data_IF_496327963638
#
_entry.id   IF_496327963638
#
_cell.length_a   1.000
_cell.length_b   1.000
_cell.length_c   1.000
_cell.angle_alpha   90.00
_cell.angle_beta   90.00
_cell.angle_gamma   90.00
#
_symmetry.space_group_name_H-M   'P 1'
#
loop_
_entity.id
_entity.type
_entity.pdbx_description
1 polymer ?
#
# COMPACT_ATOMS: atom_id res chain seq x y z
N UNK A 1 -49.37 -114.71 -20.37
CA UNK A 1 -49.94 -113.49 -19.63
C UNK A 1 -48.62 -112.01 -19.40
N UNK A 2 -47.65 -112.78 -19.34
CA UNK A 2 -46.23 -111.91 -18.92
C UNK A 2 -46.07 -111.22 -20.19
N UNK A 3 -46.37 -111.72 -21.41
CA UNK A 3 -45.63 -111.29 -22.71
C UNK A 3 -46.52 -110.29 -23.10
N UNK A 4 -48.04 -110.05 -22.90
CA UNK A 4 -48.97 -108.92 -23.51
C UNK A 4 -48.76 -107.68 -22.37
N UNK A 5 -48.28 -107.73 -21.07
CA UNK A 5 -47.82 -107.05 -20.48
C UNK A 5 -46.75 -106.27 -21.12
N UNK A 6 -45.71 -106.71 -21.41
CA UNK A 6 -44.41 -106.13 -21.95
C UNK A 6 -44.95 -105.58 -23.25
N UNK A 7 -45.79 -105.90 -24.24
CA UNK A 7 -45.76 -105.44 -25.22
C UNK A 7 -46.68 -104.22 -25.17
N UNK A 8 -47.87 -104.23 -24.44
CA UNK A 8 -48.32 -102.57 -23.68
C UNK A 8 -47.42 -101.74 -23.17
N UNK A 9 -46.31 -102.17 -22.50
CA UNK A 9 -46.06 -101.27 -21.34
C UNK A 9 -44.74 -100.73 -22.57
N UNK A 10 -44.22 -101.40 -23.74
CA UNK A 10 -43.02 -100.82 -24.73
C UNK A 10 -44.22 -99.89 -25.87
N UNK A 11 -45.72 -100.00 -25.88
CA UNK A 11 -46.37 -98.88 -26.69
C UNK A 11 -46.83 -97.87 -25.62
N UNK A 12 -46.77 -97.84 -24.72
CA UNK A 12 -47.03 -96.45 -24.12
C UNK A 12 -45.60 -95.76 -23.96
N UNK A 13 -44.57 -96.16 -24.26
CA UNK A 13 -43.09 -95.55 -24.07
C UNK A 13 -43.25 -94.27 -25.40
N UNK A 14 -43.75 -94.82 -26.66
CA UNK A 14 -43.54 -94.33 -27.65
C UNK A 14 -44.18 -93.11 -27.92
N UNK A 15 -45.55 -92.63 -26.78
CA UNK A 15 -46.54 -91.48 -27.17
C UNK A 15 -45.77 -90.79 -27.07
N UNK A 16 -44.47 -90.38 -25.90
CA UNK A 16 -43.66 -89.55 -24.94
C UNK A 16 -42.74 -88.83 -26.13
N UNK A 17 -42.53 -89.38 -27.32
CA UNK A 17 -41.53 -88.66 -27.88
C UNK A 17 -41.49 -87.53 -28.61
N UNK A 18 -42.35 -87.03 -29.20
CA UNK A 18 -42.77 -86.29 -30.57
C UNK A 18 -43.44 -84.72 -30.69
N UNK A 19 -42.73 -84.02 -29.35
CA UNK A 19 -42.95 -82.59 -29.42
C UNK A 19 -41.70 -81.37 -29.34
N UNK A 20 -40.58 -81.85 -30.21
CA UNK A 20 -39.34 -80.76 -29.89
C UNK A 20 -39.12 -80.54 -31.44
N UNK A 21 -39.78 -80.58 -32.31
CA UNK A 21 -39.61 -79.91 -33.76
C UNK A 21 -40.55 -78.78 -34.23
N UNK A 22 -40.07 -77.51 -33.74
CA UNK A 22 -40.78 -76.14 -34.47
C UNK A 22 -40.31 -75.39 -33.75
N UNK A 23 -39.14 -74.80 -33.36
CA UNK A 23 -39.16 -73.74 -33.09
C UNK A 23 -37.08 -72.99 -32.81
N UNK A 24 -36.41 -73.64 -33.43
CA UNK A 24 -35.54 -73.20 -33.63
C UNK A 24 -35.34 -71.96 -35.00
N UNK A 25 -36.12 -70.73 -35.50
CA UNK A 25 -35.54 -70.07 -36.62
C UNK A 25 -35.99 -68.49 -36.23
N UNK A 26 -36.37 -68.03 -35.22
CA UNK A 26 -36.10 -66.95 -34.97
C UNK A 26 -35.30 -65.94 -33.79
N UNK A 27 -34.20 -67.15 -33.17
CA UNK A 27 -33.56 -66.18 -32.58
C UNK A 27 -31.82 -65.31 -32.81
N UNK A 28 -31.96 -65.52 -34.31
CA UNK A 28 -30.69 -64.84 -34.99
C UNK A 28 -30.94 -63.72 -35.21
N UNK A 29 -31.97 -63.39 -36.28
CA UNK A 29 -32.44 -62.11 -36.55
C UNK A 29 -32.81 -61.09 -35.24
N UNK A 30 -33.36 -61.84 -33.78
CA UNK A 30 -33.48 -60.78 -32.72
C UNK A 30 -32.38 -60.49 -32.69
N UNK A 31 -31.21 -61.71 -32.24
CA UNK A 31 -29.92 -61.21 -32.14
C UNK A 31 -29.22 -60.08 -32.35
N UNK A 32 -29.25 -60.15 -33.91
CA UNK A 32 -28.94 -58.55 -34.63
C UNK A 32 -29.41 -57.67 -34.81
N UNK A 33 -30.64 -58.04 -34.38
CA UNK A 33 -31.60 -56.31 -33.97
C UNK A 33 -31.52 -55.83 -32.79
N UNK A 34 -30.91 -57.04 -32.02
CA UNK A 34 -30.88 -56.11 -30.49
C UNK A 34 -29.12 -55.50 -30.39
N UNK A 35 -28.38 -56.52 -31.43
CA UNK A 35 -27.30 -55.93 -31.33
C UNK A 35 -26.45 -54.87 -32.43
N UNK A 36 -27.58 -54.42 -33.50
CA UNK A 36 -27.68 -52.85 -33.90
C UNK A 36 -28.20 -51.70 -33.25
N UNK A 37 -29.60 -52.36 -32.47
CA UNK A 37 -29.75 -51.49 -31.37
C UNK A 37 -28.70 -51.54 -30.07
N UNK A 38 -27.89 -51.53 -29.74
CA UNK A 38 -27.22 -51.95 -28.57
C UNK A 38 -25.90 -50.97 -29.23
N UNK A 39 -25.28 -50.90 -30.26
CA UNK A 39 -24.36 -50.26 -31.58
C UNK A 39 -24.96 -48.83 -31.11
N UNK A 40 -25.75 -48.40 -31.88
CA UNK A 40 -26.68 -47.55 -32.20
C UNK A 40 -26.60 -46.96 -30.69
N UNK A 41 -27.28 -47.67 -29.58
CA UNK A 41 -27.14 -47.03 -28.34
C UNK A 41 -26.50 -46.15 -27.90
N UNK A 42 -25.47 -47.23 -27.86
CA UNK A 42 -23.59 -46.61 -27.29
C UNK A 42 -23.42 -45.64 -28.40
N UNK A 43 -23.33 -45.59 -29.46
CA UNK A 43 -22.62 -44.58 -30.23
C UNK A 43 -23.61 -43.17 -30.11
N UNK A 44 -24.97 -43.43 -29.92
CA UNK A 44 -25.73 -42.23 -29.50
C UNK A 44 -25.20 -41.47 -27.92
N UNK A 45 -25.31 -42.94 -27.03
CA UNK A 45 -24.48 -42.30 -25.71
C UNK A 45 -23.28 -41.65 -25.96
N UNK A 46 -22.38 -42.16 -26.52
CA UNK A 46 -20.70 -41.25 -26.89
C UNK A 46 -21.04 -40.13 -26.87
N UNK A 47 -22.37 -40.00 -28.14
CA UNK A 47 -22.14 -38.57 -29.18
C UNK A 47 -22.98 -37.78 -27.73
N UNK A 48 -23.93 -37.79 -26.50
CA UNK A 48 -24.49 -37.45 -26.02
C UNK A 48 -23.72 -36.68 -24.78
N UNK A 49 -22.85 -37.90 -24.38
CA UNK A 49 -21.79 -37.81 -23.40
C UNK A 49 -20.76 -36.91 -23.94
N UNK A 50 -20.30 -36.15 -24.90
CA UNK A 50 -19.06 -35.90 -25.92
C UNK A 50 -20.00 -34.13 -25.92
N UNK A 51 -21.29 -34.56 -26.25
CA UNK A 51 -21.95 -32.87 -26.36
C UNK A 51 -22.21 -32.52 -24.96
N UNK A 52 -22.84 -33.18 -23.89
CA UNK A 52 -22.50 -32.92 -22.73
C UNK A 52 -21.28 -31.86 -22.26
N UNK A 53 -20.08 -33.07 -22.25
CA UNK A 53 -18.68 -32.59 -22.09
C UNK A 53 -18.35 -30.80 -22.60
N UNK A 54 -18.59 -31.05 -23.91
CA UNK A 54 -18.27 -29.77 -24.35
C UNK A 54 -19.19 -28.77 -24.49
N UNK A 55 -20.56 -29.21 -23.84
CA UNK A 55 -21.55 -27.53 -23.33
C UNK A 55 -20.91 -27.19 -21.71
N UNK A 56 -20.60 -28.63 -21.61
CA UNK A 56 -20.42 -28.34 -19.87
C UNK A 56 -18.73 -27.58 -19.66
N UNK A 57 -17.97 -27.73 -20.56
CA UNK A 57 -16.79 -26.83 -20.56
C UNK A 57 -16.98 -25.56 -20.90
N UNK A 58 -17.60 -25.27 -22.12
CA UNK A 58 -18.16 -23.96 -22.27
C UNK A 58 -18.93 -23.39 -21.59
N UNK A 59 -19.48 -23.89 -20.44
CA UNK A 59 -20.41 -22.75 -19.38
C UNK A 59 -19.19 -22.56 -19.08
N UNK A 60 -18.15 -23.47 -18.32
CA UNK A 60 -17.12 -23.20 -17.36
C UNK A 60 -16.42 -22.35 -17.09
N UNK A 61 -16.15 -22.38 -19.05
CA UNK A 61 -15.35 -21.65 -19.78
C UNK A 61 -15.87 -19.90 -19.59
N UNK A 62 -16.90 -19.93 -19.78
CA UNK A 62 -17.94 -18.62 -20.02
C UNK A 62 -18.28 -18.00 -18.07
N UNK A 63 -18.12 -19.01 -17.35
CA UNK A 63 -18.41 -19.17 -15.96
C UNK A 63 -17.27 -18.32 -15.37
N UNK A 64 -16.01 -18.84 -15.76
CA UNK A 64 -14.72 -18.29 -15.45
C UNK A 64 -14.24 -16.88 -15.81
N UNK A 65 -14.58 -16.73 -17.83
CA UNK A 65 -14.35 -15.28 -18.19
C UNK A 65 -15.03 -14.47 -17.42
N UNK A 66 -16.55 -15.11 -17.14
CA UNK A 66 -17.39 -13.54 -16.16
C UNK A 66 -16.82 -13.66 -15.18
N UNK A 67 -16.38 -14.68 -14.51
CA UNK A 67 -15.88 -14.34 -13.04
C UNK A 67 -14.28 -13.50 -13.20
N UNK A 68 -13.87 -13.75 -14.12
CA UNK A 68 -12.39 -12.79 -13.96
C UNK A 68 -13.18 -11.38 -14.49
N UNK A 69 -13.43 -10.99 -15.51
CA UNK A 69 -14.72 -9.36 -15.93
C UNK A 69 -15.23 -9.40 -14.85
N UNK A 70 -15.38 -9.74 -13.89
CA UNK A 70 -16.34 -9.47 -12.40
C UNK A 70 -14.99 -8.92 -11.38
N UNK A 71 -13.94 -9.88 -11.10
CA UNK A 71 -12.84 -9.77 -10.39
C UNK A 71 -12.41 -8.78 -11.15
N UNK A 72 -11.67 -8.40 -12.43
CA UNK A 72 -11.39 -6.75 -12.82
C UNK A 72 -12.13 -6.27 -12.95
N UNK A 73 -13.03 -6.08 -13.12
CA UNK A 73 -14.63 -4.77 -12.99
C UNK A 73 -14.72 -4.32 -11.51
N UNK A 74 -14.17 -5.34 -10.71
CA UNK A 74 -14.41 -5.31 -8.67
C UNK A 74 -13.13 -4.50 -8.34
N UNK A 75 -12.06 -4.65 -8.90
CA UNK A 75 -10.77 -4.56 -8.70
C UNK A 75 -10.31 -2.88 -9.54
N UNK A 76 -11.04 -2.61 -10.40
CA UNK A 76 -10.52 -1.46 -10.94
C UNK A 76 -11.45 -0.55 -9.98
N UNK A 77 -13.28 -1.07 -9.27
CA UNK A 77 -13.42 -0.21 -8.60
C UNK A 77 -13.21 -0.10 -7.43
N UNK A 78 -12.49 -1.29 -7.02
CA UNK A 78 -11.95 -1.26 -5.38
C UNK A 78 -10.87 0.08 -5.65
N UNK A 79 -10.34 0.04 -6.62
CA UNK A 79 -8.79 1.08 -6.77
C UNK A 79 -9.47 2.30 -7.41
N UNK A 80 -10.61 2.51 -8.05
CA UNK A 80 -11.25 4.08 -7.70
C UNK A 80 -11.65 4.46 -6.49
N UNK A 81 -12.47 3.87 -5.64
CA UNK A 81 -13.09 3.76 -4.50
C UNK A 81 -11.66 4.04 -3.18
N UNK A 82 -10.72 3.84 -3.17
CA UNK A 82 -9.44 3.65 -2.68
C UNK A 82 -8.92 4.90 -2.81
N UNK A 83 -8.43 5.32 -4.32
CA UNK A 83 -7.93 6.90 -4.18
C UNK A 83 -9.19 7.66 -4.51
N UNK A 84 -10.26 7.94 -4.38
CA UNK A 84 -11.75 8.80 -3.88
C UNK A 84 -11.24 9.07 -2.74
N UNK A 85 -11.08 7.52 -2.10
CA UNK A 85 -11.49 7.96 -0.29
C UNK A 85 -9.85 8.41 0.19
N UNK A 86 -8.94 8.26 -0.62
CA UNK A 86 -7.72 9.14 -0.39
C UNK A 86 -8.11 10.13 -0.81
N UNK A 87 -8.43 11.06 -1.72
CA UNK A 87 -8.34 12.02 -2.05
C UNK A 87 -9.72 12.55 -1.05
N UNK A 88 -10.73 12.22 -0.27
CA UNK A 88 -11.57 12.80 0.69
C UNK A 88 -10.70 12.51 1.97
N UNK A 89 -9.97 11.65 2.30
CA UNK A 89 -8.69 11.91 3.08
C UNK A 89 -8.33 12.75 3.07
N UNK A 90 -8.03 13.24 1.86
CA UNK A 90 -6.22 14.36 1.93
C UNK A 90 -7.45 15.61 1.60
N UNK A 91 -8.74 15.97 1.88
CA UNK A 91 -9.37 16.97 1.66
C UNK A 91 -9.95 17.11 3.18
N UNK A 92 -10.37 16.30 3.75
CA UNK A 92 -10.85 15.90 4.97
C UNK A 92 -9.64 17.00 6.07
N UNK A 93 -7.93 16.20 5.43
CA UNK A 93 -6.55 17.12 6.62
C UNK A 93 -6.81 17.78 6.32
N UNK A 94 -6.83 18.61 4.66
CA UNK A 94 -6.85 19.72 4.53
C UNK A 94 -7.40 21.17 4.94
N UNK A 95 -8.89 20.66 5.16
CA UNK A 95 -10.43 21.21 5.71
C UNK A 95 -9.37 21.61 7.47
N UNK A 96 -9.39 20.42 7.92
CA UNK A 96 -8.97 20.63 9.18
C UNK A 96 -7.92 21.15 9.66
N UNK A 97 -6.60 21.19 8.69
CA UNK A 97 -5.14 22.03 8.48
C UNK A 97 -5.40 23.60 8.72
N UNK A 98 -6.87 23.68 7.51
CA UNK A 98 -7.01 25.13 7.63
C UNK A 98 -8.05 25.51 8.51
N UNK A 99 -9.11 24.88 9.45
CA UNK A 99 -9.77 25.44 10.16
C UNK A 99 -8.83 26.04 11.91
N UNK A 100 -8.39 24.88 11.82
CA UNK A 100 -7.14 24.68 12.51
C UNK A 100 -6.09 25.95 12.71
N UNK A 101 -5.60 26.23 11.14
CA UNK A 101 -4.80 27.54 11.07
C UNK A 101 -5.31 28.57 11.10
N UNK A 102 -7.08 28.56 10.57
CA UNK A 102 -8.16 29.54 11.06
C UNK A 102 -8.43 30.17 12.29
N UNK A 103 -8.72 28.68 13.22
CA UNK A 103 -8.75 29.31 14.55
C UNK A 103 -7.17 29.39 15.17
N UNK A 104 -6.52 29.02 14.62
CA UNK A 104 -4.96 29.69 15.31
C UNK A 104 -5.11 31.09 14.78
N UNK A 105 -5.15 31.48 13.78
CA UNK A 105 -5.21 32.99 13.34
C UNK A 105 -6.63 33.89 14.19
N UNK A 106 -7.61 33.74 14.29
CA UNK A 106 -8.63 33.72 15.14
C UNK A 106 -8.08 33.97 16.55
N UNK A 107 -7.45 33.20 16.86
CA UNK A 107 -6.91 33.45 18.31
C UNK A 107 -5.58 34.20 18.95
N UNK A 108 -4.91 33.84 17.78
CA UNK A 108 -3.36 35.11 17.13
C UNK A 108 -4.50 36.22 17.27
N UNK A 109 -5.23 37.03 16.31
CA UNK A 109 -5.66 38.04 16.35
C UNK A 109 -6.86 38.57 17.35
N UNK A 110 -7.57 37.91 18.45
CA UNK A 110 -8.20 38.24 19.42
C UNK A 110 -6.66 38.22 20.78
N UNK A 111 -5.82 37.59 20.82
CA UNK A 111 -4.92 37.72 21.48
C UNK A 111 -3.68 39.09 21.13
N UNK A 112 -3.78 39.49 19.84
CA UNK A 112 -3.41 40.87 19.04
C UNK A 112 -4.42 41.70 19.54
N UNK A 113 -5.56 41.69 19.39
CA UNK A 113 -6.09 42.62 19.97
C UNK A 113 -6.50 42.87 21.32
N UNK A 114 -6.13 42.16 21.90
CA UNK A 114 -6.35 42.42 23.31
C UNK A 114 -4.81 42.94 23.98
N UNK A 115 -3.87 42.67 22.71
CA UNK A 115 -2.11 43.07 23.02
C UNK A 115 -1.86 43.79 21.78
N UNK A 116 -2.26 44.96 21.77
CA UNK A 116 -1.98 45.52 20.60
C UNK A 116 -0.42 45.90 20.91
N UNK A 117 0.17 45.79 19.28
CA UNK A 117 1.88 45.65 19.29
C UNK A 117 2.17 47.51 19.35
N UNK A 118 2.50 47.48 20.78
CA UNK A 118 2.92 48.66 20.57
C UNK A 118 3.48 49.54 22.21
N UNK A 119 4.46 49.35 22.17
CA UNK A 119 5.24 51.19 23.13
C UNK A 119 4.32 51.28 23.91
N UNK A 120 4.13 50.69 25.18
CA UNK A 120 3.32 51.93 26.60
C UNK A 120 2.20 51.24 26.98
N UNK A 121 1.57 49.43 27.06
CA UNK A 121 1.06 49.02 28.33
C UNK A 121 2.28 48.46 29.54
N UNK A 122 1.82 49.18 30.20
CA UNK A 122 2.81 48.39 31.77
C UNK A 122 3.08 47.22 31.47
N UNK A 123 3.79 45.98 31.92
CA UNK A 123 4.11 44.84 32.32
C UNK A 123 3.57 45.05 33.48
N UNK A 124 2.41 43.96 34.19
CA UNK A 124 1.75 43.82 35.67
C UNK A 124 1.68 45.44 35.82
N UNK A 125 1.45 46.53 35.47
CA UNK A 125 1.18 47.41 36.02
C UNK A 125 2.67 48.40 36.71
N UNK A 126 3.63 47.53 36.13
CA UNK A 126 5.13 48.06 36.69
C UNK A 126 5.25 49.79 35.61
N UNK A 127 5.19 51.39 36.02
CA UNK A 127 5.60 52.34 35.92
C UNK A 127 7.49 52.82 35.50
N UNK A 128 7.67 53.29 34.77
CA UNK A 128 9.07 54.16 35.01
C UNK A 128 9.97 53.65 35.38
N UNK A 129 10.77 53.59 35.95
CA UNK A 129 12.62 52.85 36.29
C UNK A 129 11.88 51.68 36.20
N UNK A 130 10.65 51.16 37.19
CA UNK A 130 10.91 49.59 36.96
C UNK A 130 10.84 48.95 35.66
N UNK A 131 9.33 49.74 35.22
CA UNK A 131 9.29 49.06 33.83
C UNK A 131 10.35 48.79 33.02
N UNK A 132 11.45 50.18 32.51
CA UNK A 132 12.79 50.13 31.65
C UNK A 132 13.68 48.70 32.41
N UNK A 133 13.69 48.75 33.65
CA UNK A 133 14.30 47.48 34.26
C UNK A 133 14.30 46.19 33.86
N UNK A 134 12.55 46.33 34.19
CA UNK A 134 12.17 44.52 33.52
C UNK A 134 12.39 44.61 32.12
N UNK A 135 12.06 45.25 31.19
CA UNK A 135 12.21 45.48 29.84
C UNK A 135 13.49 45.30 29.08
N UNK A 136 15.00 45.50 30.34
CA UNK A 136 16.12 45.59 29.82
C UNK A 136 16.58 44.32 30.27
N UNK A 137 16.18 43.19 31.09
CA UNK A 137 16.30 41.69 31.84
C UNK A 137 15.52 41.33 31.35
N UNK A 138 14.46 41.17 30.45
CA UNK A 138 13.82 40.52 29.76
C UNK A 138 14.37 40.58 28.57
N UNK A 139 15.28 41.64 27.60
CA UNK A 139 16.29 42.00 26.31
C UNK A 139 17.04 40.99 26.33
N UNK A 140 18.05 41.25 28.05
CA UNK A 140 19.05 40.51 27.89
C UNK A 140 18.94 38.65 27.94
N UNK A 141 17.45 38.16 28.94
CA UNK A 141 17.38 36.97 28.41
C UNK A 141 16.89 36.50 27.00
N UNK A 142 16.14 36.60 26.06
CA UNK A 142 15.64 37.14 25.03
C UNK A 142 17.17 36.66 24.00
N UNK A 143 18.48 37.55 24.44
CA UNK A 143 19.71 37.51 23.64
C UNK A 143 20.36 36.35 23.93
N UNK A 144 20.17 35.76 25.38
CA UNK A 144 20.84 34.94 25.59
C UNK A 144 19.97 33.40 25.45
N UNK A 145 18.80 33.27 25.28
CA UNK A 145 18.10 31.99 24.48
C UNK A 145 18.49 32.21 23.02
N UNK A 146 18.56 32.76 22.43
CA UNK A 146 18.74 32.85 21.40
C UNK A 146 19.99 32.38 21.17
N UNK A 147 21.36 33.35 21.46
CA UNK A 147 22.53 32.31 21.44
C UNK A 147 22.47 31.00 22.21
N UNK A 148 21.69 30.32 22.86
CA UNK A 148 21.51 29.12 23.61
C UNK A 148 20.88 28.35 22.12
N UNK A 149 20.07 28.58 21.71
CA UNK A 149 19.61 28.15 20.14
C UNK A 149 20.56 28.07 19.16
N UNK A 150 21.36 28.85 18.69
CA UNK A 150 22.49 28.87 18.08
C UNK A 150 23.48 27.87 18.40
N UNK A 151 23.57 27.79 19.46
CA UNK A 151 24.36 26.89 19.75
C UNK A 151 24.54 25.69 19.69
N UNK A 152 22.95 25.29 19.63
CA UNK A 152 21.89 23.63 19.45
C UNK A 152 21.91 23.89 18.16
N UNK A 153 21.96 24.81 17.30
CA UNK A 153 22.09 24.52 15.50
C UNK A 153 23.28 24.82 15.39
N UNK A 154 24.68 25.32 15.77
CA UNK A 154 25.71 24.62 15.70
C UNK A 154 26.11 23.14 15.64
N UNK A 155 26.09 22.61 17.03
CA UNK A 155 25.91 21.06 17.30
C UNK A 155 25.10 20.91 16.44
N UNK A 156 23.96 20.27 15.59
CA UNK A 156 23.50 19.68 14.32
C UNK A 156 23.91 20.15 13.33
N UNK A 157 24.96 21.10 12.75
CA UNK A 157 25.72 21.54 12.03
C UNK A 157 27.19 20.46 12.03
N UNK A 158 27.72 20.47 13.38
CA UNK A 158 28.43 19.98 13.26
C UNK A 158 28.30 18.24 12.93
N UNK A 159 27.14 17.77 13.39
CA UNK A 159 26.86 16.60 13.55
C UNK A 159 26.06 16.04 11.87
N UNK A 160 25.67 17.28 11.11
CA UNK A 160 25.16 17.00 9.89
C UNK A 160 26.09 16.56 9.20
N UNK A 161 27.68 17.34 9.52
CA UNK A 161 28.52 17.80 8.59
C UNK A 161 29.85 16.22 8.58
N UNK A 162 29.46 15.40 9.89
CA UNK A 162 29.94 14.29 10.21
C UNK A 162 29.06 13.40 9.39
N UNK A 163 28.14 13.43 9.09
CA UNK A 163 27.35 12.61 8.98
C UNK A 163 26.97 12.28 7.22
N UNK A 164 27.75 13.76 6.78
CA UNK A 164 27.98 13.88 5.46
C UNK A 164 28.97 13.39 4.72
N UNK A 165 30.00 13.70 5.60
CA UNK A 165 31.75 13.13 5.37
C UNK A 165 31.18 11.36 5.52
N UNK A 166 30.97 10.54 6.54
CA UNK A 166 30.70 9.13 6.80
C UNK A 166 29.80 8.63 5.14
N UNK A 167 28.79 9.51 4.64
CA UNK A 167 28.06 9.22 3.51
C UNK A 167 29.05 8.88 2.15
N UNK A 168 29.96 10.15 2.26
CA UNK A 168 30.44 10.05 1.24
C UNK A 168 31.90 9.12 1.34
N UNK A 169 32.58 8.85 2.20
CA UNK A 169 32.99 7.65 2.28
C UNK A 169 32.78 6.16 1.97
N UNK A 170 31.12 6.20 2.53
CA UNK A 170 30.78 4.94 1.94
C UNK A 170 30.46 4.53 0.69
N UNK A 171 30.29 5.70 0.10
CA UNK A 171 29.44 6.13 -1.51
C UNK A 171 31.10 5.84 -2.36
N UNK A 172 31.95 6.65 -1.86
CA UNK A 172 33.88 6.00 -2.90
C UNK A 172 33.80 4.19 -2.08
N UNK A 173 33.82 4.08 -0.92
CA UNK A 173 34.24 2.55 -1.08
C UNK A 173 33.12 2.25 -1.63
N UNK A 174 31.57 2.40 -2.10
CA UNK A 174 30.48 1.44 -2.90
C UNK A 174 31.04 1.75 -4.11
N UNK A 175 31.64 2.69 -4.98
CA UNK A 175 32.46 2.80 -6.26
C UNK A 175 33.44 1.95 -6.30
N UNK A 176 34.55 1.53 -5.05
CA UNK A 176 35.72 0.81 -5.65
C UNK A 176 35.59 -0.88 -5.53
N UNK A 177 33.92 -1.26 -5.28
CA UNK A 177 33.42 -2.49 -5.10
C UNK A 177 33.34 -2.73 -6.93
N UNK A 178 34.02 -4.10 -7.78
CA UNK A 178 33.90 -4.70 -8.70
C UNK A 178 32.90 -5.64 -8.68
N UNK A 179 32.22 -5.80 -9.77
CA UNK A 179 31.48 -7.43 -9.80
C UNK A 179 29.97 -7.18 -9.66
N UNK A 180 29.49 -8.27 -9.20
CA UNK A 180 27.74 -7.85 -9.00
C UNK A 180 27.51 -7.50 -8.15
N UNK A 181 27.98 -6.89 -7.08
CA UNK A 181 28.07 -5.84 -5.99
C UNK A 181 28.20 -4.23 -6.29
N UNK A 182 29.04 -4.19 -7.58
CA UNK A 182 29.31 -3.09 -8.09
C UNK A 182 28.05 -2.16 -8.17
N UNK A 183 27.84 -0.91 -7.89
CA UNK A 183 26.85 0.38 -7.70
C UNK A 183 26.84 0.45 -9.03
N UNK A 184 25.75 0.68 -9.92
CA UNK A 184 24.94 0.99 -11.10
C UNK A 184 25.58 2.75 -11.77
N UNK A 185 25.81 3.48 -12.60
CA UNK A 185 26.34 4.41 -12.59
C UNK A 185 24.71 5.37 -12.29
N UNK A 186 23.50 4.84 -12.39
CA UNK A 186 22.66 5.80 -12.19
C UNK A 186 22.24 5.37 -10.24
N UNK A 187 22.66 4.47 -9.56
CA UNK A 187 22.57 4.63 -8.39
C UNK A 187 23.85 5.56 -7.45
N UNK A 188 24.83 5.35 -8.37
CA UNK A 188 25.82 6.18 -7.97
C UNK A 188 25.34 7.50 -7.83
N UNK A 189 24.98 8.11 -9.03
CA UNK A 189 24.30 9.56 -9.33
C UNK A 189 23.94 10.28 -8.41
N UNK A 190 22.62 9.32 -7.91
CA UNK A 190 21.15 9.44 -7.38
C UNK A 190 21.88 9.96 -5.83
N UNK A 191 22.88 8.82 -5.22
CA UNK A 191 23.34 8.88 -3.72
C UNK A 191 24.22 10.57 -4.02
N UNK A 192 24.85 10.89 -4.47
CA UNK A 192 25.45 11.65 -5.07
C UNK A 192 24.63 12.96 -5.39
N UNK A 193 23.84 13.09 -5.91
CA UNK A 193 22.92 14.10 -5.93
C UNK A 193 22.10 14.15 -4.50
N UNK A 194 21.83 13.30 -3.77
CA UNK A 194 21.74 13.23 -2.55
C UNK A 194 22.16 14.07 -1.39
N UNK A 195 23.62 13.70 -1.67
CA UNK A 195 24.41 13.96 -0.92
C UNK A 195 24.35 15.68 -1.03
N UNK A 196 24.73 16.11 -2.29
CA UNK A 196 24.86 17.27 -2.78
C UNK A 196 23.85 18.29 -2.30
N UNK A 197 22.51 18.26 -2.64
CA UNK A 197 21.06 18.25 -1.97
C UNK A 197 21.98 18.48 0.01
N UNK A 198 21.99 17.35 0.33
CA UNK A 198 22.18 17.53 1.75
C UNK A 198 23.19 18.84 2.02
N UNK A 199 24.17 18.82 1.45
CA UNK A 199 25.63 19.85 1.42
C UNK A 199 24.89 21.46 1.06
N UNK A 200 23.93 21.12 0.38
CA UNK A 200 23.52 22.98 -0.21
C UNK A 200 22.50 23.19 1.15
N UNK A 201 21.65 22.48 1.96
CA UNK A 201 20.99 23.06 3.21
C UNK A 201 21.82 22.97 4.27
N UNK A 202 23.26 22.36 4.45
CA UNK A 202 23.81 22.69 5.66
C UNK A 202 24.60 24.20 5.13
N UNK A 203 25.28 24.20 4.11
CA UNK A 203 25.48 25.52 3.72
C UNK A 203 25.06 26.90 4.09
N UNK A 204 23.43 26.67 3.67
CA UNK A 204 22.45 27.42 3.98
C UNK A 204 22.28 28.05 5.74
N UNK A 205 22.29 26.89 6.21
CA UNK A 205 22.53 26.54 7.42
C UNK A 205 23.57 27.36 8.38
N UNK A 206 24.67 26.93 8.00
CA UNK A 206 25.77 27.97 8.31
C UNK A 206 25.68 29.53 7.90
N UNK A 207 25.27 30.06 6.58
CA UNK A 207 25.24 31.16 6.47
C UNK A 207 23.88 31.71 7.39
N UNK A 208 22.96 31.08 7.55
CA UNK A 208 21.94 31.53 8.59
C UNK A 208 22.49 31.45 9.92
N UNK A 209 23.21 30.53 10.68
CA UNK A 209 24.08 30.77 11.70
C UNK A 209 25.03 31.85 11.82
N UNK A 210 25.49 31.64 11.05
CA UNK A 210 26.73 33.18 10.95
C UNK A 210 25.90 34.39 11.19
N UNK A 211 25.10 34.63 10.42
CA UNK A 211 24.08 35.91 10.44
C UNK A 211 23.51 36.00 11.58
N UNK A 212 22.73 35.04 12.31
CA UNK A 212 21.81 34.50 13.77
C UNK A 212 23.17 35.37 14.59
N UNK A 213 24.48 34.63 14.80
CA UNK A 213 25.11 35.21 15.82
C UNK A 213 25.70 36.59 15.78
N UNK A 214 25.93 37.12 14.20
CA UNK A 214 26.28 38.72 14.14
C UNK A 214 24.97 39.89 14.48
N UNK A 215 24.18 39.14 14.77
CA UNK A 215 22.77 39.93 15.45
C UNK A 215 22.71 39.65 16.45
N UNK A 216 22.83 38.84 17.15
CA UNK A 216 22.57 38.74 18.75
C UNK A 216 23.83 39.24 19.33
N UNK A 217 25.13 39.17 18.39
CA UNK A 217 26.74 40.44 18.98
C UNK A 217 26.12 41.38 19.27
N UNK A 218 25.11 41.86 17.59
CA UNK A 218 25.11 43.66 17.62
C UNK A 218 24.21 43.93 18.95
N UNK A 219 23.13 43.19 19.20
CA UNK A 219 22.15 43.34 20.03
C UNK A 219 22.26 43.36 21.17
N UNK A 220 23.49 42.43 21.79
CA UNK A 220 24.08 42.89 23.02
C UNK A 220 25.24 43.67 22.76
N UNK A 221 25.70 43.75 22.23
CA UNK A 221 26.97 45.16 22.63
C UNK A 221 25.97 46.25 22.80
N UNK A 222 24.90 46.92 21.90
CA UNK A 222 23.68 47.41 22.06
C UNK A 222 22.75 48.02 23.12
N UNK A 223 22.75 46.28 23.72
CA UNK A 223 22.07 46.46 25.51
C UNK A 223 23.44 47.09 26.46
N UNK A 224 24.92 46.21 25.93
CA UNK A 224 25.59 46.72 26.97
C UNK A 224 25.94 48.31 26.98
N UNK A 225 26.35 48.92 25.86
CA UNK A 225 25.95 50.35 25.78
C UNK A 225 25.24 51.28 26.34
N UNK A 226 23.80 50.88 26.56
CA UNK A 226 22.76 51.68 27.07
C UNK A 226 22.67 51.30 28.65
N UNK A 227 23.50 50.21 29.35
CA UNK A 227 23.68 49.72 30.64
C UNK A 227 25.07 50.36 31.00
N UNK A 228 25.97 50.92 30.24
CA UNK A 228 27.28 51.43 30.51
C UNK A 228 27.02 53.21 30.55
N UNK A 229 25.97 53.80 29.65
CA UNK A 229 25.96 55.16 29.82
C UNK A 229 24.89 55.39 30.71
N UNK A 230 24.71 54.60 31.57
CA UNK A 230 23.49 54.79 32.74
C UNK A 230 23.97 54.47 34.07
N UNK A 231 25.26 54.10 34.54
CA UNK A 231 26.45 54.08 35.30
C UNK A 231 27.31 55.17 36.05
#
# INVERSE_FOLDING_TARGET
MKLVRIIMLLMLISICGNHKALSQGKSKEAKEKVAKKKVKGQEKMKEIKENAKGKLDKEKQKGKDKIKESEDAVENRLEDVKEEGSKLKGEAKKAEKMAEKEARKAEKKADKELKGNAYGKNKDGLTGKAYGQSRAADAKLMAAKSEESLNKDEERLKKGRSKIEAARERLEKAKAKEGEDAMTPEEIADKESKIAKAEKKLKALEESLENGKKKVKEEKDKLNKIYQEKQ
#
